data_IF_696533303175
#
_entry.id   IF_696533303175
#
_cell.length_a   1.000
_cell.length_b   1.000
_cell.length_c   1.000
_cell.angle_alpha   90.00
_cell.angle_beta   90.00
_cell.angle_gamma   90.00
#
_symmetry.space_group_name_H-M   'P 1'
#
loop_
_entity.id
_entity.type
_entity.pdbx_description
1 polymer ?
#
# COMPACT_ATOMS: atom_id res chain seq x y z
N UNK A 1 3.47 -0.62 14.61
CA UNK A 1 4.11 -1.72 14.68
C UNK A 1 5.55 -1.85 15.48
N UNK A 2 5.66 -3.47 15.92
CA UNK A 2 6.70 -3.75 16.02
C UNK A 2 8.06 -4.09 14.89
N UNK A 3 9.05 -3.35 15.29
CA UNK A 3 10.48 -3.38 14.81
C UNK A 3 11.77 -4.00 15.55
N UNK A 4 12.21 -5.19 14.99
CA UNK A 4 13.63 -5.51 15.97
C UNK A 4 14.76 -4.37 15.79
N UNK A 5 15.31 -4.17 17.32
CA UNK A 5 16.27 -3.00 16.98
C UNK A 5 18.02 -3.86 17.28
N UNK A 6 18.54 -3.32 16.31
CA UNK A 6 19.69 -4.43 16.40
C UNK A 6 21.39 -2.78 17.24
N UNK A 7 21.35 -2.69 18.20
CA UNK A 7 22.57 -1.50 18.57
C UNK A 7 24.17 -2.41 18.25
N UNK A 8 24.69 -2.12 17.12
CA UNK A 8 26.02 -2.31 17.08
C UNK A 8 26.95 -1.79 17.91
N UNK A 9 27.87 -2.48 17.96
CA UNK A 9 29.26 -2.20 19.50
C UNK A 9 30.10 -2.46 18.75
N UNK A 10 31.85 -2.29 18.57
CA UNK A 10 33.41 -3.04 18.63
C UNK A 10 33.44 -2.73 20.01
N UNK A 11 34.46 -3.66 20.57
CA UNK A 11 35.41 -3.40 21.36
C UNK A 11 35.91 -2.42 21.55
N UNK A 12 36.99 -1.63 20.87
CA UNK A 12 37.45 -0.70 21.32
C UNK A 12 36.89 0.89 20.88
N UNK A 13 36.08 0.90 20.93
CA UNK A 13 34.92 1.47 21.24
C UNK A 13 34.26 2.01 22.58
N UNK A 14 33.77 3.30 23.11
CA UNK A 14 33.48 3.49 23.98
C UNK A 14 31.87 2.92 24.22
N UNK A 15 31.73 1.83 24.97
CA UNK A 15 30.75 1.54 24.98
C UNK A 15 29.06 2.07 25.59
N UNK A 16 29.81 2.99 26.85
CA UNK A 16 28.71 4.28 27.04
C UNK A 16 27.62 5.04 25.86
N UNK A 17 28.33 4.80 24.42
CA UNK A 17 27.17 5.06 23.52
C UNK A 17 26.03 4.12 23.32
N UNK A 18 26.44 2.92 23.29
CA UNK A 18 25.40 2.17 23.01
C UNK A 18 24.33 2.19 24.16
N UNK A 19 24.41 2.43 25.37
CA UNK A 19 23.12 2.43 26.54
C UNK A 19 22.75 4.02 26.00
N UNK A 20 23.43 5.34 25.75
CA UNK A 20 23.12 6.38 25.45
C UNK A 20 21.91 6.31 24.04
N UNK A 21 22.28 4.88 23.05
CA UNK A 21 22.34 4.94 22.01
C UNK A 21 20.19 4.06 22.17
N UNK A 22 20.50 3.55 23.49
CA UNK A 22 19.54 2.62 23.84
C UNK A 22 17.68 3.57 24.27
N UNK A 23 18.63 4.45 25.50
CA UNK A 23 17.80 5.53 25.90
C UNK A 23 17.14 6.16 24.68
N UNK A 24 17.90 7.15 24.19
CA UNK A 24 17.74 7.50 22.92
C UNK A 24 16.19 6.69 21.90
N UNK A 25 16.62 6.23 21.41
CA UNK A 25 15.77 5.00 20.04
C UNK A 25 14.44 4.94 21.16
N UNK A 26 14.34 4.45 22.48
CA UNK A 26 13.38 3.92 23.56
C UNK A 26 12.43 4.81 23.62
N UNK A 27 13.03 6.05 23.64
CA UNK A 27 12.14 7.13 23.47
C UNK A 27 11.50 8.24 22.10
N UNK A 28 12.27 7.64 21.36
CA UNK A 28 12.12 7.74 20.08
C UNK A 28 10.73 6.93 19.42
N UNK A 29 10.81 5.79 19.94
CA UNK A 29 9.78 4.44 19.75
C UNK A 29 8.68 4.96 20.22
N UNK A 30 8.97 5.31 21.68
CA UNK A 30 7.74 5.73 22.60
C UNK A 30 7.04 6.81 22.33
N UNK A 31 7.25 7.85 21.18
CA UNK A 31 7.37 9.21 21.05
C UNK A 31 6.15 9.12 19.79
N UNK A 32 6.53 7.85 18.70
CA UNK A 32 5.89 7.45 17.65
C UNK A 32 4.72 6.43 17.81
N UNK A 33 4.77 6.38 19.07
CA UNK A 33 3.83 4.71 18.80
C UNK A 33 4.19 3.41 18.16
N UNK A 34 5.71 3.47 18.48
CA UNK A 34 6.12 1.83 17.97
C UNK A 34 6.57 0.91 19.07
N UNK A 35 7.09 -0.13 18.92
CA UNK A 35 7.37 -1.20 19.75
C UNK A 35 8.64 -1.62 19.38
N UNK A 36 9.25 -1.48 20.08
CA UNK A 36 10.96 -2.31 20.04
C UNK A 36 11.18 -3.10 20.66
N UNK A 37 11.62 -4.50 19.43
CA UNK A 37 12.18 -5.37 20.29
C UNK A 37 13.74 -5.55 20.15
N UNK A 38 14.21 -5.85 21.71
CA UNK A 38 15.93 -5.88 21.59
C UNK A 38 16.42 -6.85 22.57
N UNK A 39 17.23 -6.88 22.56
CA UNK A 39 18.16 -7.73 23.71
C UNK A 39 18.48 -6.86 24.54
N UNK A 40 18.36 -7.43 25.82
CA UNK A 40 17.66 -6.58 27.49
C UNK A 40 19.78 -6.36 27.34
N UNK A 41 19.61 -4.94 28.32
CA UNK A 41 20.67 -4.58 28.78
C UNK A 41 21.78 -5.58 29.52
N UNK A 42 21.20 -6.66 30.19
CA UNK A 42 21.73 -7.51 31.08
C UNK A 42 22.40 -9.06 30.47
N UNK A 43 22.01 -8.88 28.76
CA UNK A 43 22.00 -10.64 28.87
C UNK A 43 22.79 -10.32 27.43
N UNK A 44 23.62 -9.20 26.98
CA UNK A 44 24.72 -8.62 26.59
C UNK A 44 25.31 -7.42 27.06
N UNK A 45 26.95 -7.14 26.50
CA UNK A 45 27.88 -5.88 26.81
C UNK A 45 26.27 -4.42 26.51
N UNK A 46 25.66 -4.30 27.70
CA UNK A 46 24.81 -3.10 27.55
C UNK A 46 23.54 -3.28 26.51
N UNK A 47 23.89 -4.41 26.16
CA UNK A 47 22.66 -4.81 25.24
C UNK A 47 23.05 -4.69 23.71
N UNK A 48 24.05 -4.44 23.49
CA UNK A 48 24.99 -4.50 22.09
C UNK A 48 25.10 -5.74 21.62
N UNK A 49 25.06 -5.56 20.18
CA UNK A 49 25.51 -7.34 19.73
C UNK A 49 27.03 -6.79 18.90
N UNK A 50 28.42 -7.49 18.86
CA UNK A 50 29.60 -7.10 18.37
C UNK A 50 29.82 -8.79 17.97
N UNK A 51 29.62 -10.03 18.84
CA UNK A 51 30.34 -11.17 19.02
C UNK A 51 28.95 -12.27 18.34
N UNK A 52 29.57 -13.06 18.06
CA UNK A 52 28.37 -14.32 17.36
C UNK A 52 27.76 -14.86 18.34
N UNK A 53 28.27 -14.66 19.82
CA UNK A 53 27.70 -15.13 20.79
C UNK A 53 26.12 -14.39 21.03
N UNK A 54 26.68 -13.04 20.85
CA UNK A 54 25.78 -12.21 21.16
C UNK A 54 24.58 -12.28 19.95
N UNK A 55 25.23 -11.96 18.46
CA UNK A 55 24.29 -12.58 17.65
C UNK A 55 23.11 -13.79 17.40
N UNK A 56 23.86 -14.59 18.28
CA UNK A 56 22.85 -15.81 18.47
C UNK A 56 21.76 -15.47 19.45
N UNK A 57 21.87 -14.54 20.52
CA UNK A 57 21.06 -14.42 21.67
C UNK A 57 20.03 -13.28 20.97
N UNK A 58 20.48 -12.25 20.70
CA UNK A 58 19.44 -11.31 19.43
C UNK A 58 18.40 -11.98 18.22
N UNK A 59 19.35 -12.67 17.75
CA UNK A 59 18.73 -13.76 16.45
C UNK A 59 17.37 -14.67 17.43
N UNK A 60 17.92 -15.33 18.59
CA UNK A 60 16.49 -15.89 19.20
C UNK A 60 15.79 -15.60 19.95
N UNK A 61 15.51 -14.10 20.40
CA UNK A 61 15.19 -13.35 20.66
C UNK A 61 14.13 -12.65 19.53
N UNK A 62 14.87 -12.31 18.33
CA UNK A 62 14.06 -12.17 16.92
C UNK A 62 13.05 -13.19 16.68
N UNK A 63 13.58 -14.44 16.90
CA UNK A 63 12.57 -15.78 16.30
C UNK A 63 11.57 -15.84 16.86
N UNK A 64 11.77 -15.58 18.66
CA UNK A 64 10.03 -15.61 19.67
C UNK A 64 9.62 -14.76 19.02
N UNK A 65 9.55 -13.32 18.78
CA UNK A 65 8.85 -12.63 17.74
C UNK A 65 8.67 -12.56 16.32
N UNK A 66 8.78 -13.12 15.86
CA UNK A 66 8.65 -13.65 14.25
C UNK A 66 7.72 -13.13 14.04
N UNK A 67 5.83 -13.78 14.18
CA UNK A 67 5.07 -12.73 13.55
C UNK A 67 4.94 -11.80 14.39
N UNK A 68 5.58 -10.52 15.04
CA UNK A 68 5.34 -9.38 15.68
C UNK A 68 6.20 -8.78 14.52
N UNK A 69 7.77 -8.89 14.61
CA UNK A 69 8.65 -7.93 13.84
C UNK A 69 8.29 -8.02 12.43
N UNK A 70 8.03 -7.18 12.05
CA UNK A 70 7.55 -6.45 10.90
C UNK A 70 8.37 -5.89 9.98
N UNK A 71 9.63 -5.27 10.29
CA UNK A 71 11.14 -5.16 9.69
C UNK A 71 12.14 -4.99 11.20
N UNK A 72 13.53 -4.43 10.93
CA UNK A 72 14.93 -4.34 11.68
C UNK A 72 15.14 -3.17 11.27
N UNK A 73 15.38 -2.28 12.86
CA UNK A 73 16.33 -1.01 12.73
C UNK A 73 17.89 -1.66 13.06
N UNK A 74 18.80 -1.21 12.53
CA UNK A 74 20.23 -1.17 12.95
C UNK A 74 20.45 0.03 13.21
N UNK A 75 21.35 0.26 14.07
CA UNK A 75 21.67 1.80 15.14
C UNK A 75 23.14 1.49 15.42
N UNK A 76 23.70 2.46 14.62
CA UNK A 76 25.56 2.17 14.74
C UNK A 76 25.81 3.75 15.70
N UNK A 77 26.00 3.20 17.46
CA UNK A 77 26.53 4.58 18.39
C UNK A 77 27.99 4.78 18.17
N UNK A 78 28.57 3.81 17.27
CA UNK A 78 29.77 3.87 16.90
C UNK A 78 30.10 2.97 15.39
N UNK A 79 31.21 2.64 15.32
CA UNK A 79 32.20 1.58 14.02
C UNK A 79 31.67 0.30 14.65
N UNK A 80 30.32 0.01 14.77
CA UNK A 80 29.82 -1.44 14.83
C UNK A 80 30.42 -2.85 13.93
N UNK A 81 30.79 -3.71 14.78
CA UNK A 81 30.93 -5.09 14.01
C UNK A 81 29.94 -5.26 13.33
N UNK A 82 30.47 -5.26 12.00
CA UNK A 82 29.59 -5.85 10.57
C UNK A 82 28.68 -6.95 10.86
N UNK A 83 30.02 -8.13 11.64
CA UNK A 83 29.47 -9.58 11.66
C UNK A 83 28.38 -10.06 12.51
N UNK A 84 28.76 -9.46 13.98
CA UNK A 84 27.68 -9.01 14.72
C UNK A 84 25.85 -8.99 14.25
N UNK A 85 25.82 -7.86 13.54
CA UNK A 85 24.50 -7.29 12.57
C UNK A 85 24.02 -8.41 11.65
N UNK A 86 25.29 -8.76 10.73
CA UNK A 86 24.85 -9.54 9.58
C UNK A 86 24.55 -11.31 10.12
N UNK A 87 25.27 -11.80 11.16
CA UNK A 87 25.02 -13.02 11.56
C UNK A 87 23.58 -12.73 12.30
N UNK A 88 23.09 -12.03 13.02
CA UNK A 88 21.82 -11.68 13.86
C UNK A 88 21.00 -12.25 12.65
N UNK A 89 20.70 -11.09 11.79
CA UNK A 89 19.91 -11.28 10.60
C UNK A 89 19.50 -12.82 10.23
N UNK A 90 20.83 -13.15 9.89
CA UNK A 90 21.25 -14.59 9.17
C UNK A 90 20.58 -15.84 9.94
N UNK A 91 21.22 -15.63 10.94
CA UNK A 91 20.42 -16.64 12.00
C UNK A 91 18.64 -16.59 12.47
N UNK A 92 18.69 -15.33 12.51
CA UNK A 92 16.93 -15.32 12.51
C UNK A 92 16.08 -15.26 11.94
N UNK A 93 16.29 -15.08 10.37
CA UNK A 93 15.81 -16.27 9.13
C UNK A 93 14.13 -15.20 9.28
N UNK A 94 13.93 -14.00 9.11
CA UNK A 94 12.68 -13.28 9.55
C UNK A 94 12.67 -12.94 7.93
N UNK A 95 13.18 -12.43 6.72
CA UNK A 95 13.39 -11.97 6.07
C UNK A 95 12.35 -10.76 5.66
N UNK A 96 12.24 -9.92 6.91
CA UNK A 96 11.48 -8.68 6.79
C UNK A 96 12.78 -7.54 6.25
N UNK A 97 12.19 -6.38 5.68
CA UNK A 97 13.42 -5.08 5.95
C UNK A 97 13.57 -4.78 6.67
N UNK A 98 15.00 -3.79 6.78
CA UNK A 98 16.16 -3.78 7.43
C UNK A 98 16.54 -2.29 7.19
N UNK A 99 16.97 -1.09 8.24
CA UNK A 99 16.82 -0.23 7.60
C UNK A 99 18.47 0.36 8.43
N UNK A 100 19.24 0.98 8.24
CA UNK A 100 20.30 0.94 8.53
C UNK A 100 20.63 2.31 9.36
N UNK A 101 20.97 2.83 10.39
CA UNK A 101 21.37 4.17 10.73
C UNK A 101 22.71 4.07 11.58
N UNK A 102 22.97 5.41 11.35
CA UNK A 102 24.16 5.78 11.96
C UNK A 102 24.43 7.02 12.43
N UNK A 103 25.22 7.38 13.84
CA UNK A 103 25.14 8.64 14.98
C UNK A 103 26.43 9.21 13.74
N UNK A 104 26.11 10.52 14.00
CA UNK A 104 27.16 11.98 14.06
C UNK A 104 27.93 12.13 14.72
N UNK A 105 29.48 11.97 14.99
CA UNK A 105 30.58 12.43 15.72
C UNK A 105 30.15 13.92 16.44
N UNK A 106 30.77 14.45 17.57
CA UNK A 106 30.33 15.51 17.82
C UNK A 106 32.02 16.15 17.11
N UNK A 107 31.95 16.98 16.89
CA UNK A 107 33.28 17.69 16.52
C UNK A 107 34.40 18.33 17.24
N UNK A 108 33.69 18.55 18.89
CA UNK A 108 34.46 19.01 19.82
C UNK A 108 34.63 17.95 20.53
N UNK A 109 34.37 16.51 20.41
CA UNK A 109 34.81 15.71 21.28
C UNK A 109 35.03 14.48 20.27
N UNK A 110 35.92 14.15 19.25
CA UNK A 110 36.72 13.39 19.17
C UNK A 110 37.76 12.83 19.65
N UNK A 111 37.86 12.83 20.88
CA UNK A 111 38.42 11.98 21.66
C UNK A 111 38.32 10.77 21.94
N UNK A 112 39.37 9.73 22.20
CA UNK A 112 39.35 8.43 22.72
C UNK A 112 37.97 7.91 23.21
N UNK A 113 37.42 8.45 24.09
CA UNK A 113 36.06 8.26 24.70
C UNK A 113 34.64 8.96 24.39
N UNK A 114 34.71 9.52 23.59
CA UNK A 114 33.77 10.12 22.99
C UNK A 114 33.14 9.44 21.25
N UNK A 115 34.62 8.98 21.00
CA UNK A 115 34.84 8.93 19.18
C UNK A 115 33.25 8.11 19.01
N UNK A 116 32.71 8.54 17.61
CA UNK A 116 32.19 7.62 17.19
C UNK A 116 32.84 6.37 15.96
N UNK A 117 33.39 6.84 14.62
CA UNK A 117 33.18 6.28 13.38
C UNK A 117 32.06 5.71 13.02
N UNK A 118 30.95 5.80 13.48
CA UNK A 118 29.66 4.97 13.00
C UNK A 118 29.93 5.31 11.17
N UNK A 119 29.88 6.44 10.52
CA UNK A 119 29.44 6.28 9.38
C UNK A 119 30.68 5.26 8.93
N UNK A 120 31.76 4.95 8.80
CA UNK A 120 32.82 4.21 8.45
C UNK A 120 32.00 2.73 8.92
N UNK A 121 31.53 2.43 10.51
CA UNK A 121 30.72 1.28 10.37
C UNK A 121 29.32 1.24 9.70
N UNK A 122 28.66 1.73 9.16
CA UNK A 122 27.94 2.10 8.24
C UNK A 122 27.83 1.30 7.09
N UNK A 123 29.01 2.08 6.81
CA UNK A 123 29.56 1.63 5.21
C UNK A 123 30.13 -0.04 5.20
N UNK A 124 30.93 -1.05 6.53
CA UNK A 124 31.49 -2.00 7.06
C UNK A 124 30.16 -2.83 6.99
N UNK A 125 29.13 -2.47 7.43
CA UNK A 125 27.56 -3.17 8.09
C UNK A 125 26.95 -3.62 6.09
N UNK A 126 26.73 -2.39 5.93
CA UNK A 126 26.37 -2.66 4.71
C UNK A 126 26.97 -3.46 3.42
N UNK A 127 28.17 -3.16 3.17
CA UNK A 127 29.31 -4.12 2.75
C UNK A 127 29.13 -5.52 3.13
N UNK A 128 28.70 -5.67 4.42
CA UNK A 128 28.58 -6.97 4.61
C UNK A 128 27.40 -7.64 4.31
N UNK A 129 26.55 -7.50 4.42
CA UNK A 129 25.00 -7.35 3.97
C UNK A 129 25.21 -7.70 2.71
N UNK A 130 25.67 -6.94 1.99
CA UNK A 130 25.80 -7.28 0.60
C UNK A 130 26.09 -8.33 -0.15
N UNK A 131 27.52 -8.87 0.65
CA UNK A 131 27.83 -10.37 0.84
C UNK A 131 27.12 -11.32 1.02
N UNK A 132 26.41 -11.15 1.64
CA UNK A 132 25.31 -11.91 2.41
C UNK A 132 24.06 -12.14 1.69
N UNK A 133 24.01 -11.06 0.66
CA UNK A 133 22.42 -11.13 0.07
C UNK A 133 21.36 -10.70 1.03
N UNK A 134 21.44 -10.07 1.86
CA UNK A 134 20.39 -9.20 2.89
C UNK A 134 20.27 -7.38 2.13
N UNK A 135 18.89 -7.50 1.79
CA UNK A 135 18.25 -6.88 1.31
C UNK A 135 18.41 -5.14 2.25
N UNK A 136 18.97 -4.13 2.62
CA UNK A 136 18.40 -3.17 3.29
C UNK A 136 17.94 -1.83 2.96
N UNK A 137 17.19 -0.71 3.68
CA UNK A 137 17.33 0.47 3.27
C UNK A 137 18.25 1.34 4.24
N UNK A 138 18.12 2.70 3.55
CA UNK A 138 19.04 3.58 3.91
C UNK A 138 18.26 4.77 4.29
N UNK A 139 18.82 5.77 5.19
CA UNK A 139 18.41 6.72 5.93
C UNK A 139 18.96 7.79 4.81
N UNK A 140 17.86 8.93 4.55
CA UNK A 140 17.98 10.13 4.20
C UNK A 140 19.43 11.02 3.95
N UNK A 141 19.93 10.70 5.26
CA UNK A 141 21.13 11.50 5.44
C UNK A 141 22.33 10.07 5.44
N UNK A 142 23.60 10.25 5.24
CA UNK A 142 24.42 9.33 6.01
C UNK A 142 24.89 8.83 7.19
N UNK A 143 24.80 9.81 8.13
CA UNK A 143 24.30 10.28 9.72
C UNK A 143 23.01 10.44 10.38
N UNK A 144 22.82 10.62 11.20
CA UNK A 144 21.58 11.47 11.76
C UNK A 144 21.73 11.27 13.10
N UNK A 145 21.31 11.83 14.23
CA UNK A 145 20.53 11.21 15.36
C UNK A 145 19.48 10.76 15.33
N UNK A 146 18.82 9.77 16.16
CA UNK A 146 17.36 9.52 16.33
C UNK A 146 16.60 10.13 16.61
N UNK A 147 16.98 11.64 17.66
CA UNK A 147 16.05 12.54 17.92
C UNK A 147 15.59 13.62 17.10
N UNK A 148 16.90 13.28 15.83
CA UNK A 148 15.85 14.10 14.91
C UNK A 148 15.39 14.30 13.59
N UNK A 149 14.37 15.43 13.36
CA UNK A 149 13.07 14.68 12.63
C UNK A 149 13.52 14.04 11.24
N UNK A 150 15.01 14.60 10.55
CA UNK A 150 14.64 13.66 9.56
C UNK A 150 15.29 12.37 9.29
N UNK A 151 15.57 12.16 10.47
CA UNK A 151 15.36 10.77 11.08
C UNK A 151 13.86 10.07 11.54
N UNK A 152 13.69 10.54 12.36
CA UNK A 152 12.32 10.69 12.47
C UNK A 152 10.75 10.30 11.50
N UNK A 153 11.49 10.94 9.95
CA UNK A 153 10.70 10.94 8.64
C UNK A 153 11.12 9.67 8.22
N UNK A 154 12.46 9.38 7.90
CA UNK A 154 13.55 8.32 7.46
C UNK A 154 12.64 7.28 7.68
N UNK A 155 12.55 6.49 9.58
CA UNK A 155 11.39 5.82 10.25
C UNK A 155 10.24 5.71 9.80
N UNK A 156 9.13 6.76 10.08
CA UNK A 156 8.40 6.55 9.57
C UNK A 156 8.60 5.92 8.25
N UNK A 157 9.15 6.27 7.07
CA UNK A 157 8.79 6.17 5.51
C UNK A 157 9.59 4.93 5.20
N UNK A 158 9.88 4.01 6.64
CA UNK A 158 10.52 2.51 6.84
C UNK A 158 9.51 2.23 7.14
N UNK A 159 8.72 2.36 8.22
CA UNK A 159 7.54 1.50 8.51
C UNK A 159 6.42 1.30 7.84
N UNK A 160 6.24 2.35 6.55
CA UNK A 160 5.19 2.22 5.79
C UNK A 160 5.88 1.24 4.46
N UNK A 161 7.08 1.38 4.29
CA UNK A 161 7.81 0.03 3.50
C UNK A 161 7.57 -1.57 4.24
N UNK A 162 7.67 -1.29 5.18
CA UNK A 162 7.40 -2.55 6.15
C UNK A 162 6.12 -2.97 6.09
N UNK A 163 5.15 -1.72 5.94
CA UNK A 163 3.49 -2.33 5.72
C UNK A 163 3.33 -3.14 4.47
N UNK A 164 4.26 -2.62 3.50
CA UNK A 164 3.69 -2.50 2.03
C UNK A 164 4.06 -4.09 1.64
N UNK A 165 5.89 -4.63 2.30
CA UNK A 165 6.25 -5.49 2.19
C UNK A 165 5.41 -6.68 2.83
N UNK A 166 4.98 -6.52 4.23
CA UNK A 166 4.41 -7.28 4.74
C UNK A 166 2.51 -7.71 4.36
N UNK A 167 2.02 -6.70 3.63
CA UNK A 167 1.23 -7.15 3.16
C UNK A 167 0.92 -7.49 1.87
N UNK A 168 1.80 -7.30 1.11
CA UNK A 168 1.88 -7.72 -0.55
C UNK A 168 2.06 -8.84 -0.33
N UNK A 169 3.01 -9.68 -0.16
CA UNK A 169 3.19 -10.91 0.59
C UNK A 169 2.32 -11.94 1.11
N UNK A 170 1.18 -12.04 1.16
CA UNK A 170 0.21 -12.34 1.95
C UNK A 170 -1.26 -11.69 1.35
N UNK A 171 -1.17 -11.56 0.62
CA UNK A 171 -2.48 -10.31 0.04
C UNK A 171 -3.36 -11.69 -0.96
N UNK A 172 -4.42 -11.40 -0.45
CA UNK A 172 -5.47 -12.54 -1.01
C UNK A 172 -6.78 -11.50 -1.67
N UNK A 173 -6.99 -11.43 -3.05
CA UNK A 173 -7.48 -11.15 -3.91
C UNK A 173 -9.16 -11.19 -4.68
N UNK A 174 -10.19 -11.18 -3.73
CA UNK A 174 -11.48 -11.81 -4.48
C UNK A 174 -11.26 -11.41 -5.99
N UNK A 175 -11.32 -12.14 -6.93
CA UNK A 175 -11.75 -11.94 -8.24
C UNK A 175 -13.32 -12.39 -8.58
N UNK A 176 -14.49 -11.18 -8.49
CA UNK A 176 -15.73 -11.82 -8.24
C UNK A 176 -16.12 -11.80 -9.75
N UNK A 177 -16.96 -12.87 -10.16
CA UNK A 177 -17.25 -12.81 -11.69
C UNK A 177 -16.32 -12.77 -12.79
N UNK A 178 -17.05 -12.88 -13.98
CA UNK A 178 -15.97 -12.69 -15.26
C UNK A 178 -15.38 -11.15 -15.54
N UNK A 179 -13.93 -11.18 -16.20
CA UNK A 179 -13.44 -10.11 -16.94
C UNK A 179 -14.46 -9.56 -17.81
N UNK A 180 -15.16 -8.33 -17.81
CA UNK A 180 -15.54 -8.00 -19.25
C UNK A 180 -14.97 -8.79 -20.24
N UNK A 181 -15.54 -9.15 -21.16
CA UNK A 181 -15.13 -9.73 -22.45
C UNK A 181 -14.45 -8.52 -23.20
N UNK A 182 -14.29 -7.50 -23.82
CA UNK A 182 -13.50 -6.68 -24.18
C UNK A 182 -12.50 -5.94 -23.55
N UNK A 183 -12.36 -6.34 -22.10
CA UNK A 183 -11.18 -5.50 -21.22
C UNK A 183 -10.47 -6.36 -21.56
N UNK A 184 -9.31 -6.73 -22.77
CA UNK A 184 -8.05 -7.55 -22.80
C UNK A 184 -7.04 -7.16 -22.00
N UNK A 185 -7.24 -5.43 -22.10
CA UNK A 185 -5.88 -4.77 -21.36
C UNK A 185 -6.02 -5.02 -19.50
N UNK A 186 -6.91 -5.66 -18.97
CA UNK A 186 -6.66 -6.09 -17.41
C UNK A 186 -6.68 -7.32 -17.61
N UNK A 187 -5.97 -8.08 -18.53
CA UNK A 187 -5.42 -9.49 -18.36
C UNK A 187 -4.31 -9.32 -17.52
N UNK A 188 -4.33 -10.25 -16.48
CA UNK A 188 -3.03 -10.62 -15.58
C UNK A 188 -2.89 -12.27 -15.34
N UNK A 189 -1.27 -12.51 -14.98
CA UNK A 189 -1.10 -13.97 -14.55
C UNK A 189 -1.44 -14.36 -13.57
N UNK A 190 -2.71 -14.92 -13.02
CA UNK A 190 -2.30 -15.69 -11.93
C UNK A 190 -1.01 -16.70 -11.09
N UNK A 191 -0.92 -17.16 -11.88
CA UNK A 191 0.50 -17.74 -11.44
C UNK A 191 1.97 -17.07 -11.37
N UNK A 192 2.01 -16.00 -12.02
CA UNK A 192 3.03 -14.92 -11.44
C UNK A 192 2.49 -14.34 -10.29
N UNK A 193 1.62 -14.08 -9.97
CA UNK A 193 0.96 -13.62 -8.92
C UNK A 193 1.68 -14.43 -7.75
N UNK A 194 0.78 -16.13 -8.00
CA UNK A 194 0.84 -16.71 -6.76
C UNK A 194 2.35 -16.98 -6.87
N UNK A 195 3.20 -16.87 -7.31
CA UNK A 195 4.61 -17.52 -7.32
C UNK A 195 5.34 -16.19 -6.76
N UNK A 196 4.67 -14.93 -6.28
CA UNK A 196 5.30 -14.04 -5.73
C UNK A 196 4.40 -13.62 -4.46
N UNK A 197 3.73 -14.58 -3.72
CA UNK A 197 2.55 -14.63 -2.45
C UNK A 197 1.22 -13.81 -2.20
N UNK A 198 1.05 -13.33 -3.85
CA UNK A 198 -0.13 -12.91 -4.09
C UNK A 198 -1.22 -14.08 -4.24
N UNK A 199 -2.34 -14.27 -3.77
CA UNK A 199 -3.68 -14.59 -3.62
C UNK A 199 -4.71 -14.65 -4.55
N UNK A 200 -5.25 -15.18 -5.54
CA UNK A 200 -5.86 -14.31 -6.13
C UNK A 200 -7.57 -16.04 -6.09
N UNK A 201 -8.33 -15.50 -5.56
CA UNK A 201 -9.88 -16.45 -5.28
C UNK A 201 -10.64 -16.21 -6.11
N UNK A 202 -11.44 -17.12 -6.82
CA UNK A 202 -12.15 -16.54 -7.81
C UNK A 202 -13.38 -17.04 -7.42
N UNK A 203 -14.82 -15.99 -7.57
CA UNK A 203 -16.13 -16.34 -7.33
C UNK A 203 -16.90 -15.80 -8.44
N UNK A 204 -18.19 -17.16 -8.65
CA UNK A 204 -18.95 -16.95 -9.88
C UNK A 204 -20.41 -16.29 -9.23
N UNK A 205 -20.15 -14.54 -10.54
CA UNK A 205 -21.12 -13.71 -10.03
C UNK A 205 -22.59 -14.75 -9.98
N UNK A 206 -22.63 -15.57 -10.36
CA UNK A 206 -24.25 -15.81 -10.04
C UNK A 206 -24.22 -16.40 -8.66
N UNK A 207 -23.14 -16.80 -8.02
CA UNK A 207 -23.68 -17.29 -6.74
C UNK A 207 -24.09 -16.59 -5.92
N UNK A 208 -23.13 -14.93 -5.65
CA UNK A 208 -23.36 -14.24 -5.01
C UNK A 208 -24.60 -13.62 -5.83
N UNK A 209 -25.37 -13.32 -6.44
CA UNK A 209 -26.59 -13.10 -6.93
C UNK A 209 -27.85 -13.76 -6.30
N UNK A 210 -27.37 -15.26 -6.46
CA UNK A 210 -28.34 -16.08 -5.87
C UNK A 210 -28.25 -16.48 -4.11
N UNK A 211 -27.29 -15.66 -3.63
CA UNK A 211 -27.67 -15.39 -2.46
C UNK A 211 -27.95 -13.64 -2.02
N UNK A 212 -28.03 -12.96 -2.52
CA UNK A 212 -28.41 -11.84 -2.23
C UNK A 212 -29.56 -11.53 -3.01
N UNK A 213 -30.42 -12.09 -3.91
CA UNK A 213 -31.72 -12.70 -4.11
C UNK A 213 -32.32 -13.70 -2.89
N UNK A 214 -32.08 -14.39 -2.05
CA UNK A 214 -32.76 -15.03 -1.06
C UNK A 214 -32.71 -13.74 0.09
N UNK A 215 -31.84 -12.65 -0.14
CA UNK A 215 -32.26 -12.19 1.45
C UNK A 215 -33.65 -11.37 1.50
N UNK A 216 -33.76 -11.53 2.34
CA UNK A 216 -35.68 -11.07 2.63
C UNK A 216 -35.63 -9.60 3.02
N UNK A 217 -36.35 -8.81 2.49
CA UNK A 217 -36.10 -7.03 2.59
C UNK A 217 -36.05 -6.72 4.03
N UNK A 218 -37.10 -7.52 4.65
CA UNK A 218 -36.61 -7.51 6.27
C UNK A 218 -35.63 -8.00 7.58
N UNK A 219 -34.85 -8.58 6.81
CA UNK A 219 -33.50 -9.01 7.33
C UNK A 219 -32.75 -8.01 7.53
N UNK A 220 -32.30 -7.91 8.92
CA UNK A 220 -31.73 -7.82 10.12
C UNK A 220 -30.27 -6.88 9.45
N UNK A 221 -29.78 -7.69 8.60
CA UNK A 221 -28.54 -7.37 8.11
C UNK A 221 -28.77 -6.25 7.10
N UNK A 222 -29.89 -6.97 6.12
CA UNK A 222 -30.19 -5.97 4.81
C UNK A 222 -30.48 -4.61 5.43
N UNK A 223 -31.47 -4.42 6.41
CA UNK A 223 -31.47 -2.77 6.95
C UNK A 223 -30.26 -2.19 7.45
N UNK A 224 -29.41 -2.96 8.55
CA UNK A 224 -28.03 -2.41 8.76
C UNK A 224 -27.79 -1.47 7.13
N UNK A 225 -27.01 -2.68 6.42
CA UNK A 225 -26.68 -2.11 5.35
C UNK A 225 -27.23 -0.80 4.34
N UNK A 226 -28.58 -0.98 4.67
CA UNK A 226 -28.91 -0.17 3.48
C UNK A 226 -28.71 1.32 4.95
N UNK A 227 -28.85 0.96 6.21
CA UNK A 227 -29.02 2.31 7.06
C UNK A 227 -27.12 2.96 6.79
N UNK A 228 -26.17 2.16 6.55
CA UNK A 228 -24.72 2.74 6.61
C UNK A 228 -24.58 3.21 5.16
N UNK A 229 -25.58 2.28 4.10
CA UNK A 229 -25.40 3.50 2.43
C UNK A 229 -26.35 4.52 2.75
N UNK A 230 -27.47 4.81 3.23
CA UNK A 230 -27.92 6.34 3.18
C UNK A 230 -27.12 7.01 4.43
N UNK A 231 -26.66 6.82 5.28
CA UNK A 231 -25.54 7.36 5.96
C UNK A 231 -23.86 7.99 5.22
N UNK A 232 -23.41 6.99 4.28
CA UNK A 232 -22.54 6.71 3.36
C UNK A 232 -22.75 8.51 2.50
N UNK A 233 -24.05 8.46 1.44
CA UNK A 233 -23.85 9.26 0.37
C UNK A 233 -25.25 9.66 0.40
N UNK A 234 -25.62 10.80 0.11
CA UNK A 234 -27.16 10.73 -0.31
C UNK A 234 -27.71 10.22 -1.70
N UNK A 235 -29.06 9.68 -1.82
CA UNK A 235 -29.73 8.93 -2.26
C UNK A 235 -29.67 9.42 -3.26
N UNK A 236 -29.78 11.05 -3.64
CA UNK A 236 -30.07 11.65 -5.08
C UNK A 236 -31.78 11.14 -5.50
N UNK A 237 -31.58 10.35 -6.90
CA UNK A 237 -32.91 10.16 -7.47
C UNK A 237 -32.98 8.82 -7.42
N UNK A 238 -32.10 8.03 -6.53
CA UNK A 238 -32.15 6.60 -6.53
C UNK A 238 -33.11 6.31 -5.98
N UNK A 239 -34.36 5.33 -6.94
CA UNK A 239 -35.37 4.67 -6.27
C UNK A 239 -34.97 3.71 -4.85
N UNK A 240 -35.96 3.86 -4.35
CA UNK A 240 -35.66 2.94 -2.67
C UNK A 240 -35.44 1.30 -3.48
N UNK A 241 -35.78 0.45 -4.17
CA UNK A 241 -35.97 -0.83 -4.66
C UNK A 241 -34.10 -0.90 -5.35
N UNK A 242 -33.60 0.30 -6.18
CA UNK A 242 -32.40 -0.10 -6.06
C UNK A 242 -31.55 0.32 -5.00
N UNK A 243 -31.96 0.72 -3.78
CA UNK A 243 -30.80 1.00 -2.70
C UNK A 243 -31.08 -0.24 -1.89
N UNK A 244 -32.09 -0.91 -1.74
CA UNK A 244 -32.57 -2.07 -1.64
C UNK A 244 -31.98 -3.46 -2.28
N UNK A 245 -31.48 -3.66 -3.47
CA UNK A 245 -30.72 -4.81 -4.32
C UNK A 245 -28.85 -3.94 -3.91
N UNK A 246 -29.37 -2.74 -4.20
CA UNK A 246 -27.30 -2.46 -3.11
C UNK A 246 -27.36 -2.83 -1.99
N UNK A 247 -27.85 -2.36 -0.73
CA UNK A 247 -27.95 -3.15 0.19
C UNK A 247 -27.86 -4.71 0.44
N UNK A 248 -28.47 -5.44 -0.15
CA UNK A 248 -28.07 -6.88 -0.66
C UNK A 248 -27.35 -7.56 -0.78
N UNK A 249 -26.62 -6.66 -1.67
CA UNK A 249 -25.59 -7.25 -2.51
C UNK A 249 -23.84 -6.96 -1.26
N UNK A 250 -24.09 -5.92 -0.75
CA UNK A 250 -23.56 -5.50 0.06
C UNK A 250 -23.38 -6.26 1.32
N UNK A 251 -24.25 -6.73 1.20
CA UNK A 251 -24.23 -7.93 2.83
C UNK A 251 -23.45 -9.18 2.53
N UNK A 252 -23.73 -9.39 1.56
CA UNK A 252 -23.19 -10.96 0.74
C UNK A 252 -21.89 -10.68 0.50
N UNK A 253 -21.19 -9.92 -0.54
CA UNK A 253 -19.90 -9.28 -0.49
C UNK A 253 -19.19 -9.11 0.75
N UNK A 254 -19.52 -8.15 1.65
CA UNK A 254 -18.74 -8.52 3.36
C UNK A 254 -18.77 -9.68 4.01
N UNK A 255 -19.89 -10.52 3.81
CA UNK A 255 -19.66 -12.10 4.06
C UNK A 255 -18.99 -12.72 3.18
N UNK A 256 -18.86 -12.78 2.29
CA UNK A 256 -17.56 -13.30 0.91
C UNK A 256 -16.13 -12.44 1.76
N UNK A 257 -16.18 -11.37 1.99
CA UNK A 257 -14.61 -11.25 3.03
C UNK A 257 -14.64 -11.90 3.89
N UNK A 258 -15.16 -12.07 4.59
CA UNK A 258 -14.98 -12.27 6.10
C UNK A 258 -14.76 -14.10 6.07
N UNK A 259 -15.85 -14.82 5.38
CA UNK A 259 -15.72 -15.86 5.08
C UNK A 259 -14.35 -16.74 4.43
N UNK A 260 -13.54 -15.94 3.58
CA UNK A 260 -12.92 -15.92 2.38
C UNK A 260 -11.48 -15.29 3.07
N UNK A 261 -11.37 -14.76 4.50
CA UNK A 261 -10.43 -13.77 4.75
C UNK A 261 -9.54 -13.08 3.83
N UNK A 262 -10.73 -11.98 2.71
CA UNK A 262 -9.78 -11.47 1.83
C UNK A 262 -9.58 -10.14 2.35
N UNK A 263 -8.28 -9.59 1.61
CA UNK A 263 -7.88 -8.33 1.89
C UNK A 263 -8.39 -6.97 0.63
N UNK A 264 -8.93 -7.79 -0.36
CA UNK A 264 -9.21 -6.88 -1.48
C UNK A 264 -10.12 -7.27 -2.51
N UNK A 265 -10.40 -6.91 -3.19
CA UNK A 265 -12.15 -7.18 -4.42
C UNK A 265 -11.38 -7.18 -5.66
N UNK A 266 -11.64 -7.33 -6.69
CA UNK A 266 -12.01 -6.77 -8.18
C UNK A 266 -13.17 -7.72 -8.69
N UNK A 267 -14.20 -6.75 -8.90
CA UNK A 267 -15.93 -7.55 -9.66
C UNK A 267 -16.21 -6.94 -11.04
N UNK A 268 -16.90 -8.25 -11.13
CA UNK A 268 -17.68 -7.87 -12.67
C UNK A 268 -18.49 -6.92 -12.31
N UNK A 269 -18.46 -5.42 -13.16
CA UNK A 269 -19.64 -4.51 -12.53
C UNK A 269 -20.71 -4.19 -13.53
N UNK A 270 -20.14 -4.60 -14.49
CA UNK A 270 -20.57 -4.57 -15.58
C UNK A 270 -20.64 -5.95 -17.03
N UNK A 271 -21.55 -6.46 -17.60
CA UNK A 271 -22.58 -5.67 -17.70
C UNK A 271 -23.91 -6.84 -16.87
N UNK A 272 -23.40 -7.81 -16.81
CA UNK A 272 -24.35 -8.82 -15.70
C UNK A 272 -25.01 -8.52 -14.81
N UNK A 273 -24.65 -7.84 -13.74
CA UNK A 273 -25.00 -6.65 -12.49
C UNK A 273 -26.00 -6.15 -12.80
N UNK A 274 -26.18 -5.39 -14.26
CA UNK A 274 -27.31 -4.03 -14.20
C UNK A 274 -28.29 -5.46 -14.93
N UNK A 275 -27.98 -6.23 -15.95
CA UNK A 275 -29.31 -6.80 -16.89
C UNK A 275 -29.63 -8.30 -16.04
N UNK A 276 -29.31 -8.90 -14.74
CA UNK A 276 -29.46 -10.08 -14.03
C UNK A 276 -30.09 -9.76 -12.74
N UNK A 277 -29.60 -8.31 -12.28
CA UNK A 277 -29.93 -8.19 -10.60
C UNK A 277 -30.35 -6.55 -10.93
N UNK A 278 -29.98 -5.64 -11.37
CA UNK A 278 -30.96 -4.55 -11.59
C UNK A 278 -30.19 -3.43 -11.06
N UNK A 279 -28.87 -2.74 -10.62
CA UNK A 279 -27.93 -2.44 -10.05
C UNK A 279 -26.58 -1.85 -10.42
N UNK A 280 -25.78 -1.44 -10.05
CA UNK A 280 -24.85 -0.98 -9.66
C UNK A 280 -23.89 -1.37 -8.42
N UNK A 281 -22.73 -1.94 -8.31
CA UNK A 281 -22.19 -2.24 -7.16
C UNK A 281 -21.08 -1.35 -6.67
N UNK A 282 -21.04 -0.42 -7.51
CA UNK A 282 -20.10 0.83 -7.43
C UNK A 282 -20.27 1.89 -5.93
N UNK A 283 -21.66 1.88 -5.27
CA UNK A 283 -21.49 2.16 -4.09
C UNK A 283 -21.06 1.47 -3.00
N UNK A 284 -21.07 0.11 -2.96
CA UNK A 284 -20.16 -1.03 -2.28
C UNK A 284 -18.88 -0.96 -2.27
N UNK A 285 -18.67 -1.31 -3.80
CA UNK A 285 -17.01 -0.48 -3.85
C UNK A 285 -16.58 0.54 -3.02
N UNK A 286 -17.14 2.04 -3.28
CA UNK A 286 -16.63 2.89 -2.46
C UNK A 286 -16.46 2.82 -1.34
N UNK A 287 -17.55 2.08 -0.66
CA UNK A 287 -17.55 1.88 0.96
C UNK A 287 -16.65 0.85 1.31
N UNK A 288 -16.54 -0.03 0.84
CA UNK A 288 -15.20 -1.15 1.37
C UNK A 288 -13.86 -0.48 1.36
N UNK A 289 -13.42 0.70 -0.20
CA UNK A 289 -11.96 1.00 -0.26
C UNK A 289 -12.06 2.33 1.00
N UNK A 290 -13.00 2.87 1.03
CA UNK A 290 -13.15 4.14 2.22
C UNK A 290 -12.64 3.17 3.49
N UNK A 291 -12.80 1.94 3.78
CA UNK A 291 -12.74 1.03 4.89
C UNK A 291 -11.75 0.32 4.71
N UNK A 292 -10.82 1.04 4.10
CA UNK A 292 -9.25 -0.07 3.75
C UNK A 292 -9.27 -1.12 3.52
N UNK A 293 -10.36 -1.47 2.28
CA UNK A 293 -10.51 -3.06 1.67
C UNK A 293 -10.63 -2.69 0.46
N UNK A 294 -9.64 -2.35 -0.50
CA UNK A 294 -9.80 -2.11 -2.04
C UNK A 294 -10.48 -2.65 -3.04
N UNK A 295 -11.23 -2.06 -3.71
CA UNK A 295 -12.54 -2.73 -4.39
C UNK A 295 -12.35 -2.05 -5.68
N UNK A 296 -11.89 -3.10 -7.08
CA UNK A 296 -11.78 -2.21 -8.10
C UNK A 296 -12.78 -2.76 -9.26
N UNK A 297 -13.28 -1.67 -10.25
CA UNK A 297 -14.35 -2.53 -11.40
C UNK A 297 -13.48 -3.37 -12.09
N UNK A 298 -14.22 -4.01 -13.14
CA UNK A 298 -13.98 -4.91 -14.60
C UNK A 298 -13.09 -6.04 -14.09
N UNK A 299 -12.87 -6.50 -12.95
CA UNK A 299 -12.45 -8.06 -12.26
C UNK A 299 -10.93 -7.64 -12.77
N UNK A 300 -10.18 -5.87 -12.60
CA UNK A 300 -8.72 -5.84 -12.48
C UNK A 300 -8.14 -6.06 -11.29
N UNK A 301 -7.60 -7.12 -11.32
CA UNK A 301 -7.13 -7.95 -10.09
C UNK A 301 -5.81 -6.84 -9.97
N UNK A 302 -4.85 -6.49 -10.71
CA UNK A 302 -3.74 -6.02 -10.74
C UNK A 302 -3.63 -4.60 -10.72
N UNK A 303 -5.01 -4.23 -10.80
CA UNK A 303 -5.68 -2.47 -10.19
C UNK A 303 -5.84 -2.59 -8.99
N UNK A 304 -6.67 -3.41 -8.56
CA UNK A 304 -6.90 -3.64 -7.03
C UNK A 304 -5.33 -3.85 -6.12
N UNK A 305 -4.41 -5.10 -6.66
CA UNK A 305 -3.45 -4.74 -6.15
C UNK A 305 -2.63 -3.60 -5.71
N UNK A 306 -2.64 -2.51 -7.13
CA UNK A 306 -1.97 -1.26 -6.88
C UNK A 306 -2.77 -0.57 -5.93
N UNK A 307 -4.13 -0.41 -5.91
CA UNK A 307 -5.24 0.06 -4.55
C UNK A 307 -4.65 -0.54 -3.06
N UNK A 308 -4.46 -1.64 -3.26
CA UNK A 308 -3.59 -2.43 -2.07
C UNK A 308 -2.49 -1.62 -1.43
N UNK A 309 -1.68 -1.70 -2.35
CA UNK A 309 0.00 -1.51 -2.16
C UNK A 309 -0.09 0.16 -2.06
N UNK A 310 -0.68 1.20 -2.25
CA UNK A 310 -1.29 2.07 -1.58
C UNK A 310 -1.91 2.76 -0.66
N UNK A 311 -2.78 1.64 -0.23
CA UNK A 311 -3.33 1.97 0.61
C UNK A 311 -2.44 1.90 1.82
N UNK A 312 -1.54 0.65 1.87
CA UNK A 312 -0.55 0.26 2.81
C UNK A 312 0.60 1.57 3.07
N UNK A 313 1.12 2.08 1.96
CA UNK A 313 1.82 3.00 1.76
C UNK A 313 1.55 4.29 2.25
N UNK A 314 0.59 4.89 2.30
CA UNK A 314 -0.05 5.75 2.68
C UNK A 314 -0.54 6.05 4.00
N UNK A 315 -1.50 4.77 4.24
CA UNK A 315 -3.17 4.77 5.40
C UNK A 315 -4.05 5.60 5.36
N UNK A 316 -4.25 5.84 3.72
CA UNK A 316 -5.44 6.53 3.04
C UNK A 316 -6.07 5.69 1.74
N UNK A 317 -7.00 5.65 1.89
CA UNK A 317 -8.03 4.77 0.43
C UNK A 317 -7.61 5.63 -0.74
N UNK A 318 -7.70 4.15 -1.72
CA UNK A 318 -7.05 4.73 -2.52
C UNK A 318 -8.07 4.41 -3.97
N UNK A 319 -7.85 4.50 -5.20
CA UNK A 319 -9.42 5.19 -6.08
C UNK A 319 -8.61 3.82 -7.41
N UNK A 320 -9.34 3.54 -8.46
CA UNK A 320 -9.42 3.08 -9.40
C UNK A 320 -9.65 3.82 -10.35
N UNK A 321 -8.73 4.65 -11.35
CA UNK A 321 -9.53 5.44 -12.25
C UNK A 321 -8.80 5.41 -13.60
N UNK A 322 -9.40 5.83 -14.78
CA UNK A 322 -8.75 6.05 -15.99
C UNK A 322 -7.86 7.11 -16.11
N UNK A 323 -6.77 6.59 -16.81
CA UNK A 323 -6.22 8.17 -17.72
C UNK A 323 -7.00 8.38 -18.96
N UNK A 324 -7.43 9.69 -18.77
CA UNK A 324 -8.24 10.39 -19.65
C UNK A 324 -7.52 11.50 -20.30
N UNK A 325 -8.40 11.88 -21.20
CA UNK A 325 -7.60 12.90 -22.44
C UNK A 325 -7.20 14.05 -21.51
N UNK A 326 -6.24 15.09 -22.08
CA UNK A 326 -5.77 16.23 -21.66
C UNK A 326 -6.78 17.00 -21.38
N UNK A 327 -6.61 18.15 -20.17
CA UNK A 327 -7.25 18.98 -19.65
C UNK A 327 -7.26 20.31 -20.99
N UNK A 328 -8.22 20.27 -21.53
CA UNK A 328 -7.95 21.13 -22.47
C UNK A 328 -6.19 21.13 -23.01
N UNK A 329 -5.77 22.40 -23.26
CA UNK A 329 -4.64 22.62 -23.98
C UNK A 329 -3.77 22.17 -23.70
N UNK A 330 -3.64 21.84 -21.84
CA UNK A 330 -2.19 21.48 -21.39
C UNK A 330 -2.08 20.38 -21.53
N UNK A 331 -0.07 20.54 -21.74
CA UNK A 331 0.18 19.32 -22.10
C UNK A 331 0.71 18.54 -20.49
N UNK A 332 0.50 18.72 -19.72
CA UNK A 332 0.88 18.50 -18.17
C UNK A 332 -0.73 18.43 -17.27
N UNK A 333 -1.53 18.27 -17.92
CA UNK A 333 -2.73 18.35 -17.33
C UNK A 333 -3.48 16.86 -17.81
N UNK A 334 -4.65 16.16 -17.11
CA UNK A 334 -5.05 15.59 -17.69
C UNK A 334 -6.39 15.00 -17.01
N UNK A 335 -7.81 14.92 -17.72
CA UNK A 335 -8.89 13.78 -16.78
C UNK A 335 -8.88 13.08 -16.16
N UNK A 336 -8.95 12.71 -14.82
CA UNK A 336 -8.99 11.28 -14.11
C UNK A 336 -10.52 11.06 -14.15
N UNK A 337 -11.01 9.54 -14.81
CA UNK A 337 -12.68 9.32 -14.40
C UNK A 337 -12.61 7.96 -14.47
N UNK A 338 -14.13 7.79 -13.41
CA UNK A 338 -14.26 6.47 -13.87
C UNK A 338 -15.86 6.62 -13.52
N UNK A 339 -16.40 5.09 -13.38
CA UNK A 339 -18.12 5.16 -13.64
C UNK A 339 -18.82 5.85 -12.09
N UNK A 340 -17.83 5.71 -10.98
CA UNK A 340 -18.61 5.86 -9.65
C UNK A 340 -17.91 4.83 -8.69
N UNK A 341 -16.62 4.47 -8.56
CA UNK A 341 -16.15 3.31 -7.16
C UNK A 341 -15.14 4.44 -6.69
N UNK A 342 -15.28 6.04 -6.82
CA UNK A 342 -13.91 6.43 -5.78
C UNK A 342 -14.56 6.37 -4.34
N UNK A 343 -13.81 6.44 -3.38
CA UNK A 343 -14.03 6.02 -1.84
C UNK A 343 -14.25 8.09 -1.64
N UNK A 344 -15.08 7.55 -0.90
CA UNK A 344 -16.21 9.34 -0.11
C UNK A 344 -15.41 10.06 0.35
N UNK A 345 -13.78 9.70 0.57
CA UNK A 345 -12.70 10.51 1.09
C UNK A 345 -12.19 11.27 -0.11
N UNK A 346 -12.24 11.26 -1.03
CA UNK A 346 -12.29 11.59 -2.45
C UNK A 346 -13.21 13.01 -3.21
N UNK A 347 -14.45 12.71 -2.42
CA UNK A 347 -15.65 13.22 -3.31
C UNK A 347 -16.24 14.09 -1.81
N UNK A 348 -16.16 15.17 -1.46
CA UNK A 348 -16.72 16.12 -0.74
C UNK A 348 -18.10 16.43 -1.15
N UNK A 349 -18.60 16.58 -3.01
CA UNK A 349 -19.86 16.23 -3.03
C UNK A 349 -20.14 15.05 -3.42
N UNK A 350 -20.24 13.91 -3.13
CA UNK A 350 -20.82 12.53 -3.50
C UNK A 350 -22.43 12.43 -3.32
N UNK A 351 -22.98 12.01 -3.97
CA UNK A 351 -24.21 11.72 -4.57
C UNK A 351 -24.64 10.17 -4.67
N UNK A 352 -24.93 9.87 -4.69
CA UNK A 352 -25.77 8.21 -5.56
C UNK A 352 -26.55 8.65 -6.56
N UNK A 353 -26.25 8.17 -7.81
CA UNK A 353 -26.67 8.72 -8.94
C UNK A 353 -26.67 6.74 -9.91
N UNK A 354 -26.94 7.32 -10.98
CA UNK A 354 -26.94 6.41 -12.15
C UNK A 354 -25.65 6.38 -12.80
N UNK A 355 -25.13 5.02 -14.07
CA UNK A 355 -23.98 5.32 -14.81
C UNK A 355 -25.06 5.72 -16.08
N UNK A 356 -24.38 7.02 -16.49
CA UNK A 356 -24.91 7.40 -17.82
C UNK A 356 -24.39 6.41 -19.23
N UNK A 357 -22.91 6.46 -19.19
CA UNK A 357 -22.82 6.09 -20.46
C UNK A 357 -23.36 4.38 -20.12
N UNK A 358 -23.42 3.52 -19.58
CA UNK A 358 -23.87 2.66 -19.00
C UNK A 358 -25.72 2.07 -19.63
N UNK A 359 -26.25 3.26 -19.02
CA UNK A 359 -27.49 3.43 -18.99
C UNK A 359 -28.09 3.57 -20.04
N UNK A 360 -27.87 4.13 -21.33
CA UNK A 360 -27.44 3.79 -22.63
C UNK A 360 -27.93 2.59 -23.80
N UNK A 361 -27.21 1.95 -22.87
CA UNK A 361 -27.26 0.35 -23.52
C UNK A 361 -27.77 -0.88 -22.58
N UNK A 362 -27.98 -0.35 -21.56
CA UNK A 362 -28.99 -1.39 -20.74
C UNK A 362 -29.95 -0.83 -20.28
N UNK A 363 -30.54 0.39 -20.26
CA UNK A 363 -31.36 1.27 -19.55
C UNK A 363 -30.91 1.85 -18.11
N UNK A 364 -31.48 2.99 -17.80
CA UNK A 364 -31.27 4.06 -17.03
C UNK A 364 -31.24 3.23 -15.14
N UNK A 365 -32.64 2.71 -15.37
CA UNK A 365 -33.35 1.86 -14.32
C UNK A 365 -32.56 0.69 -13.82
N UNK A 366 -31.65 0.29 -14.77
CA UNK A 366 -30.67 -0.37 -14.38
C UNK A 366 -29.23 -0.82 -13.82
N UNK A 367 -28.85 0.78 -13.78
CA UNK A 367 -27.58 1.62 -13.68
C UNK A 367 -27.51 2.40 -12.27
N UNK A 368 -29.03 2.18 -11.74
CA UNK A 368 -28.43 3.08 -10.00
C UNK A 368 -27.64 2.15 -9.47
N UNK A 369 -27.14 3.37 -8.46
CA UNK A 369 -25.72 2.89 -7.63
C UNK A 369 -24.56 2.79 -8.01
N UNK A 370 -24.22 4.19 -8.78
CA UNK A 370 -23.10 4.99 -9.21
C UNK A 370 -23.36 5.96 -8.17
N UNK A 371 -21.55 6.21 -8.13
CA UNK A 371 -21.39 7.51 -7.18
C UNK A 371 -21.22 8.71 -8.66
N UNK A 372 -21.97 9.76 -8.02
CA UNK A 372 -21.30 11.00 -8.60
C UNK A 372 -20.56 11.99 -7.56
N UNK A 373 -19.27 12.45 -8.49
CA UNK A 373 -18.51 14.12 -7.44
C UNK A 373 -17.39 14.22 -7.47
N UNK A 374 -16.81 15.38 -7.07
CA UNK A 374 -15.98 15.64 -7.56
C UNK A 374 -14.48 15.60 -6.79
N UNK A 375 -13.52 15.48 -7.24
CA UNK A 375 -11.99 15.33 -6.46
C UNK A 375 -11.59 16.99 -6.42
N UNK A 376 -11.39 17.29 -4.95
CA UNK A 376 -10.71 18.71 -5.28
C UNK A 376 -9.34 18.53 -5.25
N UNK A 377 -8.44 19.88 -5.24
CA UNK A 377 -7.14 19.79 -5.07
C UNK A 377 -6.43 19.00 -4.05
N UNK A 378 -5.88 18.10 -4.30
CA UNK A 378 -4.83 17.10 -3.49
C UNK A 378 -3.48 16.78 -4.19
N UNK A 379 -2.70 16.36 -2.63
CA UNK A 379 -1.32 15.47 -3.29
C UNK A 379 -1.99 14.45 -4.17
N UNK A 380 -0.94 13.90 -5.25
CA UNK A 380 -1.51 12.92 -5.88
C UNK A 380 0.05 11.73 -5.54
N UNK A 381 -0.33 10.80 -5.69
CA UNK A 381 0.69 9.60 -6.20
C UNK A 381 -0.12 8.59 -6.71
N UNK A 382 0.36 8.26 -8.07
CA UNK A 382 -0.49 7.50 -8.97
C UNK A 382 0.58 6.31 -9.32
N UNK A 383 0.25 5.35 -10.21
CA UNK A 383 0.82 3.76 -10.43
C UNK A 383 -0.06 3.02 -10.38
N UNK A 384 0.23 1.88 -11.52
CA UNK A 384 -0.01 0.71 -11.72
C UNK A 384 0.54 -0.62 -11.73
N UNK A 385 0.38 -1.60 -11.37
CA UNK A 385 1.18 -2.83 -11.14
C UNK A 385 0.39 -3.46 -12.09
N UNK A 386 1.19 -4.53 -12.67
CA UNK A 386 0.62 -5.35 -13.76
C UNK A 386 1.45 -6.34 -14.07
N UNK A 387 1.45 -7.49 -14.28
CA UNK A 387 1.91 -8.56 -14.70
C UNK A 387 2.56 -8.86 -16.13
N UNK A 388 3.64 -9.67 -16.83
CA UNK A 388 4.49 -9.51 -18.25
C UNK A 388 4.31 -10.90 -18.11
N UNK A 389 3.41 -11.42 -18.76
CA UNK A 389 3.50 -12.87 -19.29
C UNK A 389 4.59 -13.53 -20.09
N UNK A 390 5.02 -12.92 -20.93
CA UNK A 390 6.30 -13.34 -22.10
C UNK A 390 7.44 -13.06 -21.43
N UNK A 391 7.52 -11.63 -20.35
CA UNK A 391 8.78 -11.68 -19.38
C UNK A 391 8.64 -12.31 -18.38
N UNK A 392 7.45 -13.45 -18.05
CA UNK A 392 7.20 -13.88 -16.87
C UNK A 392 7.27 -13.35 -15.01
N UNK A 393 7.42 -11.70 -15.33
CA UNK A 393 7.63 -11.12 -14.01
C UNK A 393 6.45 -10.30 -13.95
N UNK A 394 6.55 -9.87 -12.57
CA UNK A 394 5.76 -8.66 -11.72
C UNK A 394 6.59 -7.11 -12.31
N UNK A 395 5.96 -5.73 -12.73
CA UNK A 395 6.09 -4.43 -13.18
C UNK A 395 5.41 -3.74 -12.84
N UNK A 396 5.68 -2.29 -12.33
CA UNK A 396 5.07 -1.61 -12.05
C UNK A 396 5.33 -0.02 -12.30
N UNK A 397 4.57 0.51 -12.60
CA UNK A 397 5.00 2.24 -12.60
C UNK A 397 4.61 2.96 -11.49
N UNK A 398 4.84 3.82 -10.94
CA UNK A 398 4.90 4.82 -9.85
C UNK A 398 5.18 6.56 -10.31
N UNK A 399 4.47 7.23 -10.07
CA UNK A 399 4.86 8.70 -9.55
C UNK A 399 3.89 9.68 -8.82
N UNK A 400 4.64 11.05 -8.82
CA UNK A 400 3.75 12.14 -8.00
C UNK A 400 3.13 12.85 -8.83
N UNK A 401 1.95 13.76 -8.70
CA UNK A 401 1.82 14.74 -9.03
C UNK A 401 0.76 15.36 -8.31
N UNK A 402 0.30 16.52 -8.72
CA UNK A 402 -1.18 17.44 -7.49
C UNK A 402 -2.59 17.08 -8.73
N UNK A 403 -3.49 16.61 -7.73
CA UNK A 403 -4.82 17.06 -8.11
C UNK A 403 -5.24 18.41 -8.15
N UNK A 404 -5.81 18.99 -9.01
CA UNK A 404 -6.52 20.43 -8.98
C UNK A 404 -7.57 20.87 -8.91
N UNK A 405 -7.70 21.98 -8.53
CA UNK A 405 -9.44 22.66 -8.53
C UNK A 405 -9.65 23.55 -9.65
N UNK A 406 -9.20 22.95 -10.75
CA UNK A 406 -9.72 23.10 -12.30
C UNK A 406 -10.93 22.51 -12.82
N UNK A 407 -11.89 23.43 -13.09
CA UNK A 407 -13.54 23.12 -13.81
C UNK A 407 -13.19 21.92 -14.36
N UNK A 408 -14.30 21.11 -14.02
CA UNK A 408 -14.78 20.12 -14.92
C UNK A 408 -16.32 19.31 -14.32
N UNK A 409 -16.68 20.16 -15.59
CA UNK A 409 -18.39 19.88 -15.17
C UNK A 409 -19.08 18.35 -16.30
N UNK A 410 -18.55 17.22 -15.53
CA UNK A 410 -19.29 16.29 -16.53
C UNK A 410 -19.88 15.56 -15.10
N UNK A 411 -20.29 13.87 -15.57
CA UNK A 411 -20.86 12.98 -14.32
C UNK A 411 -20.10 12.41 -13.93
N UNK A 412 -20.41 10.96 -13.10
CA UNK A 412 -19.32 10.34 -12.57
C UNK A 412 -18.39 10.73 -11.64
N UNK A 413 -17.45 9.99 -11.16
CA UNK A 413 -16.43 10.32 -10.49
C UNK A 413 -15.19 11.22 -11.17
N UNK A 414 -14.88 12.39 -10.89
CA UNK A 414 -13.83 13.24 -11.98
C UNK A 414 -12.91 13.92 -10.98
N UNK A 415 -11.88 14.20 -11.79
CA UNK A 415 -10.44 14.70 -11.42
C UNK A 415 -9.51 15.30 -12.09
N UNK A 416 -8.95 16.54 -12.05
CA UNK A 416 -7.96 16.88 -13.00
C UNK A 416 -6.61 16.71 -11.82
N UNK A 417 -6.03 16.05 -12.85
CA UNK A 417 -4.63 15.60 -12.61
C UNK A 417 -3.45 16.90 -13.03
N UNK A 418 -2.71 17.20 -12.22
CA UNK A 418 -1.54 17.45 -13.08
C UNK A 418 0.09 16.85 -12.87
N UNK A 419 0.71 16.70 -13.60
CA UNK A 419 1.68 15.59 -13.72
C UNK A 419 3.08 16.32 -14.35
N UNK A 420 4.41 16.41 -14.13
CA UNK A 420 5.21 16.45 -14.57
C UNK A 420 5.72 15.71 -15.61
N UNK A 421 6.10 16.18 -16.92
CA UNK A 421 6.18 15.54 -18.19
C UNK A 421 4.84 14.30 -18.30
N UNK A 422 3.74 14.29 -18.24
CA UNK A 422 2.90 13.61 -18.56
C UNK A 422 3.31 12.99 -20.18
N UNK A 423 3.07 14.04 -21.01
CA UNK A 423 3.79 13.33 -22.62
C UNK A 423 4.89 12.13 -22.26
N UNK A 424 5.63 12.40 -21.54
CA UNK A 424 6.82 11.28 -21.20
C UNK A 424 6.58 10.08 -20.42
N UNK A 425 5.51 10.23 -19.14
CA UNK A 425 4.30 9.08 -18.93
C UNK A 425 4.05 8.43 -19.88
N UNK A 426 2.99 9.03 -20.34
CA UNK A 426 1.83 8.46 -20.95
C UNK A 426 2.12 7.78 -22.53
N UNK A 427 3.98 7.69 -22.56
CA UNK A 427 4.45 7.65 -23.85
C UNK A 427 5.46 6.21 -23.34
N UNK A 428 5.65 5.90 -21.99
CA UNK A 428 6.38 5.17 -21.20
C UNK A 428 5.07 3.95 -21.32
N UNK A 429 3.53 4.35 -20.64
CA UNK A 429 2.81 3.36 -19.78
C UNK A 429 2.68 2.80 -21.97
N UNK A 430 2.50 2.84 -22.58
CA UNK A 430 1.43 2.84 -24.24
C UNK A 430 2.61 1.82 -24.31
N UNK A 431 4.41 2.15 -24.66
CA UNK A 431 5.35 1.35 -25.10
C UNK A 431 5.63 -0.29 -24.33
N UNK A 432 4.81 0.01 -23.24
CA UNK A 432 5.57 -0.90 -21.72
C UNK A 432 4.52 -1.84 -21.74
N UNK A 433 3.34 -1.55 -22.49
CA UNK A 433 2.15 -2.76 -22.37
C UNK A 433 1.42 -2.32 -20.78
N UNK A 434 1.48 -1.60 -20.35
CA UNK A 434 0.70 -0.78 -19.61
C UNK A 434 -1.00 -0.71 -19.36
N UNK A 435 -2.31 -0.87 -18.90
CA UNK A 435 -3.35 -0.64 -18.39
C UNK A 435 -3.70 0.59 -18.71
N UNK A 436 -5.11 1.00 -19.49
CA UNK A 436 -5.68 2.40 -19.31
C UNK A 436 -5.81 2.81 -17.74
N UNK A 437 -5.97 1.81 -17.01
CA UNK A 437 -6.56 1.54 -15.68
C UNK A 437 -5.19 2.48 -14.64
N UNK A 438 -5.23 3.22 -13.96
CA UNK A 438 -4.26 3.92 -12.76
C UNK A 438 -4.93 4.32 -11.44
N UNK A 439 -3.88 3.76 -10.72
CA UNK A 439 -4.19 3.73 -9.29
C UNK A 439 -3.98 5.72 -9.16
N UNK A 440 -4.93 6.11 -8.18
CA UNK A 440 -4.67 7.61 -7.01
C UNK A 440 -4.60 7.31 -5.73
N UNK A 441 -3.55 7.66 -5.30
CA UNK A 441 -3.82 8.00 -3.80
C UNK A 441 -3.52 9.37 -3.43
N UNK A 442 -4.42 10.06 -2.32
CA UNK A 442 -4.23 11.70 -1.84
C UNK A 442 -3.52 11.60 -0.95
N UNK A 443 -1.60 11.05 -1.61
CA UNK A 443 -0.28 11.10 -0.55
C UNK A 443 0.87 11.29 -2.28
N UNK A 444 2.40 11.48 -0.98
CA UNK A 444 3.48 11.43 -1.66
C UNK A 444 4.09 10.43 -1.00
N UNK A 445 3.97 9.07 -1.79
CA UNK A 445 4.46 8.07 -1.25
C UNK A 445 5.12 7.08 -2.47
N UNK A 446 5.47 7.32 -3.37
CA UNK A 446 6.43 7.08 -4.65
C UNK A 446 7.69 6.17 -4.17
N UNK A 447 8.46 6.82 -3.40
CA UNK A 447 9.77 6.58 -3.19
C UNK A 447 9.49 5.64 -1.83
N UNK A 448 8.52 5.30 -1.18
CA UNK A 448 8.21 4.49 -0.18
C UNK A 448 7.55 2.92 -1.26
N UNK A 449 6.79 3.00 -2.09
CA UNK A 449 6.22 2.15 -2.92
C UNK A 449 7.69 1.80 -4.03
N UNK A 450 8.24 2.89 -4.85
CA UNK A 450 9.63 2.30 -5.33
C UNK A 450 10.37 1.73 -4.56
N UNK A 451 10.69 1.51 -3.24
CA UNK A 451 11.40 0.89 -2.36
C UNK A 451 10.89 -0.75 -2.07
N UNK A 452 9.71 -0.99 -1.71
CA UNK A 452 9.02 -2.01 -1.31
C UNK A 452 9.38 -2.76 -2.36
N UNK A 453 8.41 -2.15 -3.31
CA UNK A 453 8.43 -2.90 -4.93
C UNK A 453 9.32 -3.31 -5.56
N UNK A 454 10.69 -2.77 -5.86
CA UNK A 454 11.95 -2.51 -6.45
C UNK A 454 12.55 -3.57 -5.34
N UNK A 455 13.47 -2.76 -4.21
CA UNK A 455 14.07 -3.22 -3.22
C UNK A 455 13.76 -4.73 -2.51
N UNK A 456 12.60 -4.92 -2.05
CA UNK A 456 12.19 -5.58 -1.23
C UNK A 456 11.43 -6.66 -2.03
N UNK A 457 10.69 -6.79 -2.60
CA UNK A 457 10.00 -7.95 -3.68
C UNK A 457 10.19 -7.86 -4.66
N UNK A 458 11.57 -7.34 -5.75
CA UNK A 458 12.13 -7.48 -6.55
C UNK A 458 11.94 -7.32 -7.95
N UNK A 459 10.16 -6.48 -7.69
CA UNK A 459 9.97 -6.38 -9.22
C UNK A 459 10.43 -5.06 -10.24
N UNK A 460 10.24 -5.30 -11.23
CA UNK A 460 10.88 -4.13 -12.21
C UNK A 460 9.74 -2.89 -12.17
N UNK A 461 10.60 -1.76 -11.51
CA UNK A 461 9.53 -0.43 -11.22
C UNK A 461 10.24 0.60 -12.28
N UNK A 462 9.40 1.38 -12.69
CA UNK A 462 10.12 2.99 -13.31
C UNK A 462 9.46 3.94 -12.56
N UNK A 463 10.13 4.68 -11.88
CA UNK A 463 9.01 5.69 -11.33
C UNK A 463 9.84 6.98 -12.06
N UNK A 464 8.00 7.64 -12.10
CA UNK A 464 8.09 8.93 -13.28
C UNK A 464 8.60 9.89 -12.03
#
# INVERSE_FOLDING_TARGET
MTLGIIIGNRDFFPDSLVEKARTEIIDVFAKLNLKPILVDSNETKLGGVETFKEAQKCAELFKAHREEITGILVLLPNFGDEKGVADTLKLAGLNVPVLIQAYPDDLNKMNVVNRRDSWCGKISVCNNLYQYGIKYTLTSQHVSLPSSETFQKDLLDFVAVCRVVKGLKNVRIGAIGARPGAFNTVRYSEKILQRNGITVTTFDLSEILGRANKLATDDTKVKQHLESINAYAPKGRTPNEAMLQIARLDVVLKEIMEENVLDATAIQCWTSLQQNYGCNVCTSMSIMSENMLPSACEVDVTGTLSMYAMQLASGSPSALVDWNNNYADDENKCVLFHCGNWAKSFLPDIEISNAPILGTTVGVENTYGALDGRTPAMPLTYGRISTDDPKGVIKAYIGEGELTNDPLNTFGNRAVAQIPDLQGLMKYVCRNGFEHHVVMNASKTASILEEALGNYMGWEIYKH
#
